data_IF_924206840520
#
_entry.id   IF_924206840520
#
_cell.length_a   1.000
_cell.length_b   1.000
_cell.length_c   1.000
_cell.angle_alpha   90.00
_cell.angle_beta   90.00
_cell.angle_gamma   90.00
#
_symmetry.space_group_name_H-M   'P 1'
#
loop_
_entity.id
_entity.type
_entity.pdbx_description
1 polymer ?
#
# COMPACT_ATOMS: atom_id res chain seq x y z
N UNK A 1 55.10 -6.52 3.11
CA UNK A 1 54.54 -6.82 1.62
C UNK A 1 52.69 -7.05 1.58
N UNK A 2 51.98 -5.22 2.02
CA UNK A 2 50.74 -4.90 2.51
C UNK A 2 49.80 -5.32 1.43
N UNK A 3 48.63 -6.18 1.95
CA UNK A 3 47.55 -6.40 1.15
C UNK A 3 46.85 -5.36 1.06
N UNK A 4 46.99 -4.90 -0.62
CA UNK A 4 45.48 -3.96 -0.79
C UNK A 4 44.01 -3.71 -0.50
N UNK A 5 43.53 -3.36 0.48
CA UNK A 5 42.13 -3.27 1.47
C UNK A 5 41.65 -2.81 -0.31
N UNK A 6 40.62 -3.84 -0.89
CA UNK A 6 39.57 -3.44 -1.43
C UNK A 6 38.51 -2.75 -0.73
N UNK A 7 38.35 -1.21 -0.55
CA UNK A 7 37.09 -0.56 -0.55
C UNK A 7 36.26 -0.64 -1.14
N UNK A 8 35.12 -1.80 -0.41
CA UNK A 8 34.23 -1.75 -1.35
C UNK A 8 33.22 -0.52 -0.97
N UNK A 9 33.07 0.23 -2.39
CA UNK A 9 32.52 1.10 -2.78
C UNK A 9 30.84 0.69 -2.06
N UNK A 10 30.75 1.15 -1.16
CA UNK A 10 28.43 0.81 -0.61
C UNK A 10 28.03 1.74 -1.54
N UNK A 11 27.41 0.92 -2.66
CA UNK A 11 26.77 1.90 -3.73
C UNK A 11 25.16 2.19 -2.58
N UNK A 12 25.09 3.73 -2.97
CA UNK A 12 23.83 4.04 -2.15
C UNK A 12 22.86 2.75 -2.35
N UNK A 13 21.90 2.33 -0.81
CA UNK A 13 20.72 1.66 -0.68
C UNK A 13 19.60 2.38 -1.96
N UNK A 14 19.45 2.16 -2.77
CA UNK A 14 18.43 2.25 -3.59
C UNK A 14 17.22 2.81 -3.03
N UNK A 15 16.42 3.75 -2.91
CA UNK A 15 15.07 3.60 -2.25
C UNK A 15 14.19 2.69 -2.68
N UNK A 16 13.03 2.16 -1.95
CA UNK A 16 12.39 1.48 -1.93
C UNK A 16 11.18 2.35 -2.71
N UNK A 17 10.29 1.39 -3.76
CA UNK A 17 9.18 2.27 -4.26
C UNK A 17 8.13 2.64 -3.35
N UNK A 18 7.79 1.84 -2.17
CA UNK A 18 6.86 2.18 -1.04
C UNK A 18 7.84 3.23 -0.18
N UNK A 19 8.54 3.61 0.36
CA UNK A 19 9.47 4.85 0.72
C UNK A 19 9.34 5.86 -0.17
N UNK A 20 9.65 5.87 -1.59
CA UNK A 20 9.37 7.03 -2.47
C UNK A 20 7.72 7.43 -2.57
N UNK A 21 7.56 6.39 -2.90
CA UNK A 21 5.65 6.75 -2.53
C UNK A 21 5.32 7.74 -1.40
N UNK A 22 5.79 7.03 -0.10
CA UNK A 22 5.23 8.10 1.07
C UNK A 22 5.76 9.50 0.78
N UNK A 23 6.85 9.46 0.51
CA UNK A 23 7.08 11.17 0.25
C UNK A 23 6.33 11.67 -0.82
N UNK A 24 6.30 11.41 -2.09
CA UNK A 24 5.99 11.76 -3.15
C UNK A 24 4.41 12.33 -2.85
N UNK A 25 3.32 11.46 -2.27
CA UNK A 25 2.31 12.06 -2.31
C UNK A 25 1.79 12.55 -1.59
N UNK A 26 -0.06 13.29 -1.78
CA UNK A 26 -0.65 13.90 -0.86
C UNK A 26 -0.92 14.25 0.34
N UNK A 27 0.02 14.99 1.35
CA UNK A 27 -0.51 14.76 2.55
C UNK A 27 -1.90 14.57 3.16
N UNK A 28 -2.74 15.20 2.65
CA UNK A 28 -4.28 15.44 3.56
C UNK A 28 -4.92 14.57 3.15
N UNK A 29 -5.33 14.13 1.53
CA UNK A 29 -6.44 13.68 1.83
C UNK A 29 -5.48 12.59 0.14
N UNK A 30 -6.35 11.19 0.20
CA UNK A 30 -5.91 10.54 -0.67
C UNK A 30 -6.63 10.06 -2.39
N UNK A 31 -8.20 10.61 -2.35
CA UNK A 31 -8.56 11.47 -3.53
C UNK A 31 -7.59 12.58 -4.59
N UNK A 32 -6.27 13.14 -3.61
CA UNK A 32 -5.73 14.16 -4.49
C UNK A 32 -4.62 13.18 -5.55
N UNK A 33 -4.15 11.82 -5.19
CA UNK A 33 -3.78 10.93 -5.54
C UNK A 33 -3.98 10.83 -7.26
N UNK A 34 -3.57 11.16 -8.23
CA UNK A 34 -3.77 11.16 -9.91
C UNK A 34 -3.55 9.83 -9.90
N UNK A 35 -4.72 9.66 -10.66
CA UNK A 35 -4.81 7.90 -11.20
C UNK A 35 -3.87 7.71 -12.21
N UNK A 36 -3.53 8.65 -12.90
CA UNK A 36 -1.81 8.95 -14.14
C UNK A 36 -0.65 8.65 -13.26
N UNK A 37 -0.60 9.02 -11.87
CA UNK A 37 0.70 8.66 -10.88
C UNK A 37 0.79 7.20 -10.75
N UNK A 38 -0.53 6.33 -10.58
CA UNK A 38 -0.08 5.16 -10.03
C UNK A 38 -0.30 3.93 -11.07
N UNK A 39 -1.89 4.18 -11.86
CA UNK A 39 -2.18 3.16 -12.58
C UNK A 39 -1.39 2.78 -14.02
N UNK A 40 -0.86 3.32 -14.59
CA UNK A 40 0.34 3.01 -16.03
C UNK A 40 1.03 2.22 -15.26
N UNK A 41 2.11 1.33 -16.52
CA UNK A 41 2.75 0.57 -16.32
C UNK A 41 4.42 1.28 -15.83
N UNK A 42 5.04 1.00 -15.17
CA UNK A 42 6.38 1.34 -14.49
C UNK A 42 5.80 2.77 -13.88
N UNK A 43 4.39 2.95 -13.15
CA UNK A 43 3.90 3.81 -11.96
C UNK A 43 3.95 3.27 -10.84
N UNK A 44 3.73 3.92 -9.71
CA UNK A 44 3.73 3.66 -8.25
C UNK A 44 3.15 2.46 -7.90
N UNK A 45 1.88 1.84 -8.68
CA UNK A 45 1.07 0.42 -8.00
C UNK A 45 2.15 -0.53 -9.16
N UNK A 46 2.74 -0.53 -9.80
CA UNK A 46 3.51 -1.33 -10.78
C UNK A 46 4.95 -1.60 -9.97
N UNK A 47 5.32 -0.29 -9.40
CA UNK A 47 6.78 -0.37 -8.80
C UNK A 47 6.45 -0.93 -7.80
N UNK A 48 5.45 -0.61 -6.90
CA UNK A 48 4.65 -0.98 -5.36
C UNK A 48 5.20 -2.77 -5.55
N UNK A 49 4.09 -3.39 -6.78
CA UNK A 49 3.47 -4.63 -7.05
C UNK A 49 5.13 -5.33 -7.26
N UNK A 50 5.85 -5.19 -8.17
CA UNK A 50 7.12 -5.44 -7.96
C UNK A 50 8.13 -5.87 -7.05
N UNK A 51 8.30 -4.75 -6.07
CA UNK A 51 8.96 -4.83 -4.95
C UNK A 51 8.01 -5.78 -3.87
N UNK A 52 7.26 -6.25 -3.75
CA UNK A 52 6.75 -6.91 -3.05
C UNK A 52 6.37 -8.60 -3.86
N UNK A 53 6.33 -9.06 -4.74
CA UNK A 53 7.27 -9.93 -5.34
C UNK A 53 8.24 -10.41 -5.18
N UNK A 54 8.88 -9.21 -5.61
CA UNK A 54 10.61 -9.39 -5.59
C UNK A 54 11.09 -10.34 -4.18
N UNK A 55 11.67 -11.04 -4.29
CA UNK A 55 12.37 -11.61 -2.58
C UNK A 55 11.48 -12.47 -1.63
N UNK A 56 9.71 -12.34 -2.01
CA UNK A 56 8.79 -13.24 -1.10
C UNK A 56 8.20 -11.79 -0.46
N UNK A 57 8.23 -11.12 -0.93
CA UNK A 57 8.39 -9.87 0.46
C UNK A 57 6.69 -10.08 1.36
N UNK A 58 5.70 -10.69 0.28
CA UNK A 58 4.62 -10.35 0.50
C UNK A 58 3.98 -11.26 0.02
N UNK A 59 3.38 -12.87 0.95
CA UNK A 59 2.76 -13.24 0.32
C UNK A 59 1.22 -13.07 -0.21
N UNK A 60 0.71 -13.72 -1.36
CA UNK A 60 -0.05 -12.80 -2.33
C UNK A 60 -1.47 -13.46 -1.75
N UNK A 61 -1.64 -13.81 -0.92
CA UNK A 61 -2.96 -15.08 0.24
C UNK A 61 -3.31 -13.72 1.34
N UNK A 62 -2.10 -12.82 2.14
CA UNK A 62 -2.42 -11.59 2.50
C UNK A 62 -2.79 -10.72 1.75
N UNK A 63 -2.27 -10.24 0.68
CA UNK A 63 -2.42 -9.05 -0.19
C UNK A 63 -4.20 -9.37 -0.71
N UNK A 64 -4.54 -10.55 -1.34
CA UNK A 64 -6.13 -10.76 -1.63
C UNK A 64 -7.21 -10.64 -0.43
N UNK A 65 -6.49 -11.25 1.06
CA UNK A 65 -6.97 -10.95 2.03
C UNK A 65 -7.51 -9.78 1.97
N UNK A 66 -6.54 -8.52 2.25
CA UNK A 66 -6.73 -7.04 2.68
C UNK A 66 -7.89 -6.88 1.38
N UNK A 67 -7.50 -7.15 0.54
CA UNK A 67 -8.64 -6.77 -0.95
C UNK A 67 -9.93 -6.67 -1.10
N UNK A 68 -9.83 -8.27 -0.53
CA UNK A 68 -11.26 -8.58 -0.36
C UNK A 68 -11.98 -8.03 0.40
N UNK A 69 -11.52 -7.17 1.66
CA UNK A 69 -12.22 -6.45 2.88
C UNK A 69 -12.16 -5.08 2.20
N UNK A 70 -11.23 -4.49 1.77
CA UNK A 70 -11.85 -3.20 0.99
C UNK A 70 -12.70 -3.60 -0.18
N UNK A 71 -13.12 -4.55 -0.97
CA UNK A 71 -13.90 -4.64 -1.46
C UNK A 71 -15.55 -4.78 -1.25
N UNK A 72 -15.60 -5.50 -0.25
CA UNK A 72 -16.70 -5.75 0.86
C UNK A 72 -17.02 -4.40 1.21
N UNK A 73 -16.25 -3.59 1.94
CA UNK A 73 -16.37 -2.28 2.14
C UNK A 73 -17.12 -1.08 0.94
N UNK A 74 -16.16 -1.28 -0.28
CA UNK A 74 -16.66 -0.77 -1.52
C UNK A 74 -18.31 -0.57 -1.83
N UNK A 75 -18.34 -2.14 -1.63
CA UNK A 75 -19.64 -2.51 -1.91
C UNK A 75 -20.78 -2.04 -1.06
N UNK A 76 -20.41 -1.81 0.26
CA UNK A 76 -21.26 -0.60 0.94
C UNK A 76 -21.02 0.69 0.75
N UNK A 77 -20.34 1.01 0.44
CA UNK A 77 -20.20 2.32 -0.03
C UNK A 77 -20.76 2.90 -1.32
N UNK A 78 -20.62 2.05 -2.32
CA UNK A 78 -21.46 2.25 -3.59
C UNK A 78 -22.78 2.21 -3.13
N UNK A 79 -23.43 1.57 -2.65
CA UNK A 79 -25.09 0.99 -2.37
C UNK A 79 -25.62 1.77 -1.42
N UNK A 80 -24.57 2.71 -0.52
CA UNK A 80 -24.82 4.14 0.43
C UNK A 80 -24.78 4.91 -0.17
N UNK A 81 -24.34 5.15 -1.83
CA UNK A 81 -23.57 6.58 -2.07
C UNK A 81 -22.81 7.62 -0.92
N UNK A 82 -22.33 6.67 -0.12
CA UNK A 82 -21.33 7.56 1.11
C UNK A 82 -20.23 6.68 1.78
N UNK A 83 -19.26 7.22 2.41
CA UNK A 83 -18.61 6.79 3.39
C UNK A 83 -18.65 6.68 4.75
N UNK A 84 -19.96 5.88 5.38
CA UNK A 84 -20.18 6.01 7.08
C UNK A 84 -19.37 5.52 7.58
N UNK A 85 -19.41 6.23 8.91
CA UNK A 85 -19.18 5.75 9.98
C UNK A 85 -18.54 4.33 10.44
N UNK A 86 -20.01 3.54 9.76
CA UNK A 86 -19.62 1.65 9.76
C UNK A 86 -18.67 1.65 8.97
N UNK A 87 -18.67 1.89 8.20
CA UNK A 87 -17.55 1.75 6.79
C UNK A 87 -15.99 2.38 7.08
N UNK A 88 -15.55 3.49 8.07
CA UNK A 88 -14.69 4.00 8.52
C UNK A 88 -13.98 3.02 9.54
N UNK A 89 -15.35 2.26 10.74
CA UNK A 89 -15.45 1.39 11.22
C UNK A 89 -14.77 0.37 11.15
N UNK A 90 -15.05 -0.22 9.82
CA UNK A 90 -14.37 -1.36 8.88
C UNK A 90 -13.12 -1.58 8.56
N UNK A 91 -12.74 -0.54 7.64
CA UNK A 91 -11.39 -0.08 7.35
C UNK A 91 -10.31 0.21 8.31
N UNK A 92 -10.95 0.69 9.97
CA UNK A 92 -9.84 0.65 10.94
C UNK A 92 -9.41 -0.89 11.56
N UNK A 93 -10.58 -1.44 11.23
CA UNK A 93 -10.65 -2.83 11.54
C UNK A 93 -9.41 -3.76 11.10
N UNK A 94 -9.09 -3.04 9.99
CA UNK A 94 -7.85 -3.99 9.40
C UNK A 94 -6.75 -3.81 9.48
N UNK A 95 -6.72 -2.73 10.86
CA UNK A 95 -5.46 -2.26 11.46
C UNK A 95 -4.40 -3.63 12.09
N UNK A 96 -5.18 -4.10 13.30
CA UNK A 96 -5.16 -5.56 13.37
C UNK A 96 -5.26 -6.01 12.16
N UNK A 97 -5.58 -6.46 11.91
CA UNK A 97 -5.41 -7.40 10.74
C UNK A 97 -4.30 -7.96 10.14
N UNK A 98 -3.51 -6.03 9.84
CA UNK A 98 -2.42 -6.17 8.85
C UNK A 98 -0.93 -6.35 10.44
N UNK A 99 -1.50 -5.81 11.31
CA UNK A 99 -0.33 -5.81 12.58
C UNK A 99 0.40 -7.15 12.48
N UNK A 100 -0.99 -8.15 13.27
CA UNK A 100 -0.49 -9.66 12.89
C UNK A 100 0.17 -10.32 11.53
N UNK A 101 -0.59 -9.78 10.46
CA UNK A 101 0.09 -10.09 9.37
C UNK A 101 2.25 -9.78 9.13
N UNK A 102 1.91 -8.65 9.65
CA UNK A 102 3.73 -8.09 9.71
C UNK A 102 4.10 -8.83 11.06
N UNK A 103 3.77 -9.38 12.25
CA UNK A 103 4.36 -9.84 12.98
C UNK A 103 4.67 -11.34 12.92
N UNK A 104 3.84 -11.78 11.58
CA UNK A 104 4.31 -13.41 11.15
C UNK A 104 5.40 -13.38 10.03
N UNK A 105 5.61 -12.16 9.73
CA UNK A 105 6.66 -11.75 8.42
C UNK A 105 5.85 -12.44 7.13
N UNK A 106 4.85 -12.26 6.88
CA UNK A 106 3.74 -12.27 5.74
C UNK A 106 3.53 -10.69 4.89
N UNK A 107 3.90 -10.49 5.38
CA UNK A 107 3.62 -8.71 4.75
C UNK A 107 5.18 -7.87 5.17
N UNK A 108 5.60 -7.33 3.81
CA UNK A 108 6.51 -6.16 3.96
C UNK A 108 6.49 -5.49 4.85
N UNK A 109 7.29 -5.22 5.80
CA UNK A 109 7.21 -3.67 6.65
C UNK A 109 6.77 -2.51 6.30
N UNK A 110 7.38 -2.41 5.10
CA UNK A 110 7.16 -0.65 4.08
C UNK A 110 6.15 -1.03 3.92
N UNK A 111 5.20 -2.29 3.43
CA UNK A 111 3.71 -2.44 3.01
C UNK A 111 2.70 -2.13 4.22
N UNK A 112 2.97 -2.88 5.14
CA UNK A 112 2.64 -2.37 6.78
C UNK A 112 2.48 -0.60 6.61
N UNK A 113 3.43 -0.39 6.93
CA UNK A 113 3.66 1.39 6.76
C UNK A 113 3.13 2.03 6.16
N UNK A 114 3.29 1.89 4.68
CA UNK A 114 2.42 2.14 3.49
C UNK A 114 0.64 2.50 4.10
N UNK A 115 0.09 1.07 4.17
CA UNK A 115 -1.75 0.93 4.69
C UNK A 115 -1.52 1.51 6.29
N UNK A 116 -0.67 1.81 6.88
CA UNK A 116 -0.90 2.25 8.09
C UNK A 116 -0.95 4.43 7.74
N UNK A 117 -0.14 4.81 7.44
CA UNK A 117 0.09 5.77 6.86
C UNK A 117 -0.94 6.23 5.87
N UNK A 118 -2.02 5.87 4.97
CA UNK A 118 -2.89 5.42 4.71
C UNK A 118 -4.39 5.80 5.63
N UNK A 119 -4.50 4.34 5.91
CA UNK A 119 -5.79 4.24 6.91
C UNK A 119 -5.46 5.35 8.03
N UNK A 120 -4.79 5.07 8.31
CA UNK A 120 -3.91 6.31 9.44
C UNK A 120 -4.78 6.11 11.17
N UNK A 121 -5.12 6.94 11.80
CA UNK A 121 -5.83 6.74 12.83
C UNK A 121 -7.22 7.56 13.09
N UNK A 122 -7.88 7.70 13.74
CA UNK A 122 -8.66 8.91 14.34
C UNK A 122 -8.09 10.12 13.90
N UNK A 123 -7.06 10.39 13.83
CA UNK A 123 -6.32 11.96 14.05
C UNK A 123 -5.82 11.86 12.86
N UNK A 124 -5.16 11.19 12.03
CA UNK A 124 -4.15 10.91 10.88
C UNK A 124 -4.46 10.47 9.88
N UNK A 125 -5.65 9.98 9.61
CA UNK A 125 -5.93 9.20 8.21
C UNK A 125 -6.33 10.36 6.71
N UNK A 126 -6.24 9.69 6.20
CA UNK A 126 -6.28 10.05 4.50
C UNK A 126 -7.30 9.64 3.76
N UNK A 127 -8.49 9.02 4.10
CA UNK A 127 -9.17 8.48 4.12
C UNK A 127 -10.74 8.98 4.78
N UNK A 128 -11.07 10.45 4.07
CA UNK A 128 -12.21 10.84 4.91
C UNK A 128 -13.40 11.48 4.22
N UNK A 129 -13.76 10.48 2.87
CA UNK A 129 -14.63 10.93 2.10
C UNK A 129 -14.93 9.64 1.39
N UNK A 130 -16.33 9.53 1.15
CA UNK A 130 -15.98 8.65 -0.43
C UNK A 130 -14.95 8.45 -1.22
N UNK A 131 -14.77 9.69 -2.02
CA UNK A 131 -13.81 10.16 -3.24
C UNK A 131 -12.39 9.44 -2.91
N UNK A 132 -12.14 9.62 -1.31
CA UNK A 132 -11.10 9.33 -0.99
C UNK A 132 -10.65 7.87 -0.83
N UNK A 133 -11.84 6.80 -0.06
CA UNK A 133 -11.94 5.81 -0.15
C UNK A 133 -11.70 4.72 -1.85
N UNK A 134 -12.83 5.44 -2.34
CA UNK A 134 -12.97 4.33 -3.80
C UNK A 134 -11.32 4.64 -4.37
N UNK A 135 -10.65 6.10 -4.26
CA UNK A 135 -9.20 6.57 -5.06
C UNK A 135 -8.33 5.47 -4.44
N UNK A 136 -8.77 4.90 -2.87
CA UNK A 136 -7.19 3.73 -2.14
C UNK A 136 -7.59 2.66 -3.11
N UNK A 137 -9.15 2.51 -3.12
CA UNK A 137 -9.68 0.84 -3.93
C UNK A 137 -9.04 1.03 -5.28
N UNK A 138 -8.92 1.98 -5.80
CA UNK A 138 -8.11 1.94 -7.22
C UNK A 138 -7.16 1.88 -7.17
N UNK A 139 -6.48 2.24 -6.39
CA UNK A 139 -4.78 2.50 -5.94
C UNK A 139 -4.60 1.28 -5.50
N UNK A 140 -5.41 0.31 -4.69
CA UNK A 140 -4.73 -1.03 -4.10
C UNK A 140 -5.17 -2.39 -5.29
N UNK A 141 -6.04 -2.01 -6.13
CA UNK A 141 -7.04 -2.96 -7.66
C UNK A 141 -5.42 -2.87 -8.25
N UNK A 142 -4.81 -1.20 -8.99
CA UNK A 142 -3.65 -1.66 -9.70
C UNK A 142 -2.77 -2.13 -9.22
N UNK A 143 -1.98 -2.18 -7.73
CA UNK A 143 -0.81 -3.20 -6.29
C UNK A 143 -1.22 -4.53 -7.12
N UNK A 144 -2.52 -5.12 -6.68
CA UNK A 144 -2.78 -6.12 -6.69
C UNK A 144 -3.11 -6.96 -8.56
N UNK A 145 -3.29 -6.27 -9.14
CA UNK A 145 -3.30 -6.40 -10.77
C UNK A 145 -1.98 -6.55 -10.91
N UNK A 146 -0.75 -5.52 -11.00
CA UNK A 146 0.36 -6.00 -10.72
C UNK A 146 1.14 -7.18 -10.37
N UNK A 147 0.79 -7.07 -9.30
CA UNK A 147 0.97 -7.98 -8.51
C UNK A 147 0.77 -9.82 -9.51
N UNK A 148 -0.29 -9.84 -9.78
CA UNK A 148 -0.55 -10.64 -10.51
C UNK A 148 -0.07 -11.18 -12.25
N UNK A 149 0.33 -10.38 -12.48
CA UNK A 149 1.47 -10.12 -13.82
C UNK A 149 2.92 -10.14 -13.57
N UNK A 150 3.18 -9.78 -12.28
CA UNK A 150 4.14 -10.08 -12.38
C UNK A 150 5.03 -11.61 -11.23
N UNK A 151 3.95 -12.72 -10.93
CA UNK A 151 4.11 -13.30 -10.12
C UNK A 151 4.52 -14.37 -11.91
#
# INVERSE_FOLDING_TARGET
MSNPEKRYEQKPKEEDPITKFLKEMPKNNFSQVKVEDFAPDGKWACQIAEYLVKGKKTKINQLRKIFTELKKIQLSVKRKQTFSDDDKSKLYLLMPLLAFANARELIDNNFYKLMKVIIGDANSTKIRTKEDYERFVQFMTAIVAYHKKAE
#
